data_IF_553536934298
#
_entry.id   IF_553536934298
#
_cell.length_a   1.000
_cell.length_b   1.000
_cell.length_c   1.000
_cell.angle_alpha   90.00
_cell.angle_beta   90.00
_cell.angle_gamma   90.00
#
_symmetry.space_group_name_H-M   'P 1'
#
loop_
_entity.id
_entity.type
_entity.pdbx_description
1 polymer ?
#
# COMPACT_ATOMS: atom_id res chain seq x y z
N UNK A 1 -28.18 57.49 53.02
CA UNK A 1 -28.68 55.56 52.65
C UNK A 1 -27.94 55.80 51.30
N UNK A 2 -27.40 54.38 51.03
CA UNK A 2 -26.64 54.08 50.06
C UNK A 2 -27.16 52.75 49.47
N UNK A 3 -28.14 52.89 48.88
CA UNK A 3 -29.21 51.82 47.76
C UNK A 3 -27.75 50.53 47.83
N UNK A 4 -27.60 49.75 47.94
CA UNK A 4 -26.73 48.37 47.09
C UNK A 4 -27.88 48.23 46.11
N UNK A 5 -27.10 48.10 44.67
CA UNK A 5 -27.86 47.13 43.79
C UNK A 5 -27.59 45.91 43.65
N UNK A 6 -28.56 44.79 44.02
CA UNK A 6 -28.38 43.48 44.05
C UNK A 6 -28.03 43.21 42.75
N UNK A 7 -26.68 42.43 42.60
CA UNK A 7 -25.91 41.52 41.97
C UNK A 7 -26.68 40.78 41.23
N UNK A 8 -27.26 40.58 40.05
CA UNK A 8 -27.63 39.65 39.29
C UNK A 8 -27.15 38.44 39.38
N UNK A 9 -27.19 37.40 40.41
CA UNK A 9 -26.22 36.26 40.23
C UNK A 9 -27.00 35.70 39.15
N UNK A 10 -26.31 35.45 38.06
CA UNK A 10 -27.11 34.87 36.69
C UNK A 10 -26.69 32.92 36.95
N UNK A 11 -27.83 32.56 37.26
CA UNK A 11 -28.11 30.90 37.61
C UNK A 11 -27.73 30.35 35.92
N UNK A 12 -26.78 29.73 36.21
CA UNK A 12 -26.30 28.57 34.99
C UNK A 12 -27.03 27.77 34.32
N UNK A 13 -28.52 27.65 35.00
CA UNK A 13 -29.45 26.82 34.54
C UNK A 13 -30.35 27.58 33.44
N UNK A 14 -30.44 29.07 33.26
CA UNK A 14 -31.54 29.96 32.39
C UNK A 14 -30.78 29.74 30.98
N UNK A 15 -29.44 29.44 30.30
CA UNK A 15 -29.07 29.26 29.20
C UNK A 15 -29.32 27.53 28.58
N UNK A 16 -29.58 26.72 29.31
CA UNK A 16 -29.54 25.21 28.78
C UNK A 16 -30.91 25.13 27.75
N UNK A 17 -30.61 24.48 26.88
CA UNK A 17 -32.05 24.01 25.96
C UNK A 17 -33.09 23.06 26.72
N UNK A 18 -34.35 23.48 26.89
CA UNK A 18 -35.72 22.72 26.97
C UNK A 18 -35.51 21.33 27.01
N UNK A 19 -35.08 20.32 28.18
CA UNK A 19 -35.09 19.46 28.32
C UNK A 19 -33.63 18.84 28.73
N UNK A 20 -33.02 19.97 28.71
CA UNK A 20 -31.32 19.28 29.17
C UNK A 20 -31.02 19.70 30.72
N UNK A 21 -31.45 18.31 31.74
CA UNK A 21 -31.15 18.83 33.15
C UNK A 21 -30.12 19.16 33.65
N UNK A 22 -29.91 20.20 34.45
CA UNK A 22 -28.45 21.14 34.85
C UNK A 22 -26.98 20.12 35.29
N UNK A 23 -27.23 18.56 35.60
CA UNK A 23 -25.94 17.58 35.44
C UNK A 23 -25.79 17.65 34.02
N UNK A 24 -26.25 17.40 33.17
CA UNK A 24 -25.90 17.09 32.34
C UNK A 24 -25.60 18.16 31.13
N UNK A 25 -25.48 19.81 31.58
CA UNK A 25 -25.21 20.95 30.98
C UNK A 25 -23.91 20.77 30.07
N UNK A 26 -22.87 20.02 30.57
CA UNK A 26 -21.57 19.82 29.63
C UNK A 26 -21.27 18.27 29.70
N UNK A 27 -22.54 17.45 29.39
CA UNK A 27 -22.37 16.14 28.87
C UNK A 27 -22.17 16.17 27.15
N UNK A 28 -22.48 17.03 26.32
CA UNK A 28 -22.11 16.89 25.04
C UNK A 28 -20.52 17.59 24.99
N UNK A 29 -20.20 18.28 25.44
CA UNK A 29 -19.28 18.82 25.35
C UNK A 29 -17.92 18.04 25.44
N UNK A 30 -18.16 17.31 26.67
CA UNK A 30 -17.16 15.95 26.92
C UNK A 30 -17.51 15.03 26.14
N UNK A 31 -18.23 14.26 25.60
CA UNK A 31 -18.75 13.30 24.31
C UNK A 31 -18.21 13.71 23.43
N UNK A 32 -17.85 15.05 22.50
CA UNK A 32 -17.68 15.71 21.60
C UNK A 32 -15.79 15.47 21.97
N UNK A 33 -15.40 16.04 22.71
CA UNK A 33 -14.25 15.83 23.24
C UNK A 33 -13.87 14.69 23.19
N UNK A 34 -14.12 13.80 23.88
CA UNK A 34 -14.11 11.93 23.51
C UNK A 34 -13.81 11.61 22.10
N UNK A 35 -14.82 11.72 21.63
CA UNK A 35 -15.18 11.20 20.42
C UNK A 35 -14.12 11.88 19.58
N UNK A 36 -13.60 13.43 19.74
CA UNK A 36 -12.54 13.98 18.59
C UNK A 36 -11.27 13.12 18.84
N UNK A 37 -11.08 12.67 20.49
CA UNK A 37 -9.62 12.05 20.38
C UNK A 37 -9.09 10.66 20.07
N UNK A 38 -10.62 10.15 20.03
CA UNK A 38 -10.48 8.47 19.68
C UNK A 38 -10.60 8.94 18.23
N UNK A 39 -11.45 9.68 17.54
CA UNK A 39 -11.31 9.58 15.77
C UNK A 39 -10.39 9.52 15.44
N UNK A 40 -9.16 10.79 15.77
CA UNK A 40 -7.90 11.38 15.68
C UNK A 40 -7.19 10.44 15.93
N UNK A 41 -7.30 9.57 17.10
CA UNK A 41 -6.18 8.03 17.26
C UNK A 41 -6.37 7.43 16.50
N UNK A 42 -7.71 6.64 15.95
CA UNK A 42 -8.31 5.70 14.67
C UNK A 42 -7.42 6.04 13.38
N UNK A 43 -7.68 7.38 13.10
CA UNK A 43 -6.93 8.20 12.11
C UNK A 43 -5.54 7.66 11.79
N UNK A 44 -4.75 8.03 13.72
CA UNK A 44 -3.40 8.18 13.06
C UNK A 44 -2.86 6.59 13.23
N UNK A 45 -3.58 5.52 13.99
CA UNK A 45 -3.17 4.15 13.82
C UNK A 45 -3.50 3.76 12.45
N UNK A 46 -4.51 4.35 11.35
CA UNK A 46 -4.84 3.85 10.68
C UNK A 46 -3.16 4.30 9.54
N UNK A 47 -3.42 5.62 9.59
CA UNK A 47 -2.60 5.98 8.89
C UNK A 47 -1.09 6.01 8.93
N UNK A 48 -0.93 5.36 9.89
CA UNK A 48 0.79 4.81 10.32
C UNK A 48 0.75 3.51 9.97
N UNK A 49 -0.69 2.21 10.29
CA UNK A 49 -0.11 1.17 10.26
C UNK A 49 0.17 0.75 8.38
N UNK A 50 -0.46 1.32 7.69
CA UNK A 50 -0.81 1.13 6.08
C UNK A 50 1.15 1.65 5.70
N UNK A 51 1.07 2.84 5.59
CA UNK A 51 3.00 3.11 5.42
C UNK A 51 3.78 2.26 5.99
N UNK A 52 3.96 1.66 7.20
CA UNK A 52 4.87 1.18 7.60
C UNK A 52 4.62 -0.58 7.58
N UNK A 53 3.43 -1.16 6.90
CA UNK A 53 2.97 -2.32 6.37
C UNK A 53 3.88 -2.26 5.18
N UNK A 54 3.74 -0.90 4.04
CA UNK A 54 4.11 -1.19 3.14
C UNK A 54 6.08 -0.88 2.75
N UNK A 55 6.45 -0.41 4.30
CA UNK A 55 7.96 -0.36 4.19
C UNK A 55 8.26 -1.69 4.73
N UNK A 56 7.79 -2.24 5.26
CA UNK A 56 8.23 -3.69 6.16
C UNK A 56 8.01 -4.84 5.05
N UNK A 57 6.90 -4.80 3.97
CA UNK A 57 6.18 -5.95 2.66
C UNK A 57 6.96 -5.93 1.51
N UNK A 58 7.13 -4.32 1.41
CA UNK A 58 8.07 -3.46 0.59
C UNK A 58 7.01 -2.83 -0.29
N UNK A 59 7.03 -1.87 -0.97
CA UNK A 59 6.83 -0.65 -1.66
C UNK A 59 6.21 -1.28 -2.96
N UNK A 60 5.02 -1.59 -3.46
CA UNK A 60 5.02 -1.63 -5.09
C UNK A 60 5.63 -0.49 -6.00
N UNK A 61 6.49 -0.94 -6.20
CA UNK A 61 7.07 -0.08 -7.30
C UNK A 61 7.04 -0.25 -8.86
N UNK A 62 6.65 -1.39 -9.08
CA UNK A 62 6.21 -2.64 -9.89
C UNK A 62 4.94 -2.73 -10.46
N UNK A 63 4.53 -2.02 -11.53
CA UNK A 63 2.80 -2.86 -11.97
C UNK A 63 3.01 -4.12 -11.90
N UNK A 64 1.48 -4.94 -11.91
CA UNK A 64 1.56 -5.95 -12.05
C UNK A 64 1.47 -6.46 -13.38
N UNK A 65 2.11 -5.52 -14.35
CA UNK A 65 2.73 -6.54 -15.81
C UNK A 65 4.08 -6.51 -15.86
N UNK A 66 4.65 -5.28 -14.82
CA UNK A 66 6.04 -5.51 -14.81
C UNK A 66 6.31 -6.82 -13.92
N UNK A 67 5.75 -7.22 -13.09
CA UNK A 67 6.23 -8.21 -12.04
C UNK A 67 5.34 -9.41 -13.01
N UNK A 68 4.58 -9.77 -13.54
CA UNK A 68 4.32 -10.68 -14.25
C UNK A 68 5.16 -10.85 -15.27
N UNK A 69 5.95 -9.84 -16.16
CA UNK A 69 6.84 -10.17 -16.95
C UNK A 69 8.39 -10.13 -16.29
N UNK A 70 8.77 -10.45 -14.87
CA UNK A 70 9.98 -10.44 -14.36
C UNK A 70 9.78 -11.74 -13.74
N UNK A 71 8.67 -11.97 -13.41
CA UNK A 71 8.21 -13.73 -13.15
C UNK A 71 8.72 -14.80 -13.77
N UNK A 72 8.30 -14.42 -15.31
CA UNK A 72 7.94 -14.64 -16.51
C UNK A 72 9.23 -14.99 -17.12
N UNK A 73 10.16 -13.88 -17.03
CA UNK A 73 11.95 -14.30 -17.20
C UNK A 73 12.59 -15.14 -15.96
N UNK A 74 11.75 -14.98 -14.20
CA UNK A 74 12.43 -16.51 -13.89
C UNK A 74 12.65 -17.23 -14.23
N UNK A 75 11.31 -17.32 -13.90
CA UNK A 75 10.41 -18.87 -14.56
C UNK A 75 11.21 -19.70 -16.01
N UNK A 76 11.24 -18.86 -16.59
CA UNK A 76 12.06 -19.50 -18.22
C UNK A 76 12.90 -19.03 -18.24
N UNK A 77 14.11 -18.62 -17.51
CA UNK A 77 15.44 -18.26 -17.31
C UNK A 77 15.91 -17.49 -18.76
N UNK A 78 14.88 -16.22 -19.06
CA UNK A 78 15.05 -16.03 -20.53
C UNK A 78 14.51 -14.42 -19.81
N UNK A 79 15.34 -13.81 -20.11
CA UNK A 79 15.05 -12.33 -20.20
C UNK A 79 14.56 -11.42 -21.43
N UNK A 80 14.23 -12.08 -22.65
CA UNK A 80 13.36 -11.43 -23.71
C UNK A 80 12.07 -11.77 -23.09
N UNK A 81 11.68 -12.34 -22.28
CA UNK A 81 10.01 -12.77 -22.31
C UNK A 81 9.15 -11.91 -21.25
N UNK A 82 8.54 -11.18 -21.61
CA UNK A 82 7.54 -10.20 -21.11
C UNK A 82 6.07 -10.27 -21.47
N UNK A 83 5.20 -9.83 -20.44
CA UNK A 83 3.81 -10.29 -20.19
C UNK A 83 3.13 -9.60 -20.98
N UNK A 84 2.42 -10.32 -22.03
CA UNK A 84 1.31 -9.86 -22.98
C UNK A 84 0.07 -8.83 -22.39
N UNK A 85 -0.33 -7.66 -22.38
CA UNK A 85 -1.87 -7.64 -21.90
C UNK A 85 -2.66 -6.38 -22.32
N UNK A 86 -3.77 -6.90 -22.95
CA UNK A 86 -4.26 -7.89 -23.13
C UNK A 86 -3.91 -9.30 -23.83
N UNK A 87 -4.02 -10.53 -23.31
CA UNK A 87 -3.47 -11.93 -24.33
C UNK A 87 -4.41 -11.56 -25.35
N UNK A 88 -3.50 -11.79 -26.69
CA UNK A 88 -3.99 -11.86 -28.04
C UNK A 88 -5.10 -12.95 -27.93
N UNK A 89 -6.51 -12.85 -28.52
CA UNK A 89 -7.02 -13.79 -28.31
C UNK A 89 -7.12 -15.06 -29.35
N UNK A 90 -5.89 -14.96 -30.40
CA UNK A 90 -5.89 -16.35 -30.80
C UNK A 90 -3.88 -16.16 -30.42
N UNK A 91 -3.51 -16.53 -29.61
CA UNK A 91 -2.57 -16.17 -29.07
C UNK A 91 -1.69 -17.33 -29.04
N UNK A 92 -0.83 -17.80 -28.88
CA UNK A 92 -0.23 -19.70 -28.51
C UNK A 92 -0.55 -19.56 -26.77
N UNK A 93 -0.38 -20.90 -26.12
CA UNK A 93 -0.46 -21.05 -24.68
C UNK A 93 0.44 -20.36 -24.62
N UNK A 94 0.15 -19.72 -23.00
CA UNK A 94 0.93 -18.81 -21.83
C UNK A 94 1.72 -19.77 -21.83
N UNK A 95 3.02 -19.72 -21.86
CA UNK A 95 3.96 -20.74 -21.71
C UNK A 95 4.19 -21.68 -22.32
N UNK A 96 3.64 -21.97 -23.26
CA UNK A 96 4.73 -22.67 -24.79
C UNK A 96 5.92 -21.20 -25.34
N UNK A 97 5.83 -19.91 -25.06
CA UNK A 97 7.01 -19.43 -25.11
C UNK A 97 7.76 -19.05 -24.07
N UNK A 98 9.00 -20.11 -24.32
CA UNK A 98 9.96 -19.96 -23.07
C UNK A 98 10.72 -20.94 -22.72
N UNK A 99 9.25 -22.46 -22.97
CA UNK A 99 9.49 -23.98 -22.53
C UNK A 99 10.91 -24.46 -22.56
N UNK A 100 11.75 -24.66 -23.86
CA UNK A 100 12.76 -24.92 -24.10
C UNK A 100 14.19 -24.17 -23.48
N UNK A 101 14.10 -22.90 -22.58
CA UNK A 101 14.70 -21.74 -22.05
C UNK A 101 14.81 -22.68 -20.28
N UNK A 102 13.35 -23.02 -19.99
CA UNK A 102 13.05 -23.21 -18.93
C UNK A 102 14.15 -24.06 -18.13
N UNK A 103 14.38 -23.99 -16.84
CA UNK A 103 15.21 -25.13 -16.16
C UNK A 103 14.75 -25.72 -14.72
N UNK A 104 13.26 -25.70 -14.95
CA UNK A 104 12.12 -26.45 -14.63
C UNK A 104 12.10 -27.74 -15.00
N UNK A 105 12.02 -29.01 -14.06
CA UNK A 105 11.90 -30.19 -14.57
C UNK A 105 10.36 -30.20 -13.94
N UNK A 106 9.50 -30.12 -15.30
CA UNK A 106 8.23 -30.54 -16.10
C UNK A 106 8.01 -31.79 -15.92
N UNK A 107 6.75 -32.34 -15.24
CA UNK A 107 6.29 -33.92 -15.25
C UNK A 107 4.64 -33.52 -14.16
N UNK A 108 3.92 -34.71 -13.91
CA UNK A 108 3.12 -34.85 -13.29
C UNK A 108 3.32 -33.46 -12.01
N UNK A 109 4.35 -33.48 -11.23
CA UNK A 109 4.50 -32.72 -10.40
C UNK A 109 5.95 -31.60 -10.44
N UNK A 110 5.76 -30.59 -11.23
CA UNK A 110 6.40 -30.08 -11.83
C UNK A 110 7.42 -29.68 -10.91
N UNK A 111 8.95 -29.40 -10.88
CA UNK A 111 9.48 -29.18 -9.82
C UNK A 111 10.20 -27.63 -10.39
N UNK A 112 10.14 -26.52 -9.40
CA UNK A 112 11.36 -25.06 -9.96
C UNK A 112 11.97 -25.38 -9.35
N UNK A 113 12.79 -25.18 -10.33
CA UNK A 113 14.00 -24.87 -9.79
C UNK A 113 14.71 -23.33 -9.21
N UNK A 114 14.31 -22.67 -9.76
CA UNK A 114 14.11 -21.44 -8.92
C UNK A 114 14.03 -20.91 -7.27
N UNK A 115 14.85 -20.34 -6.49
CA UNK A 115 14.58 -20.27 -5.02
C UNK A 115 13.20 -19.56 -4.81
N UNK A 116 13.11 -19.45 -3.61
CA UNK A 116 12.03 -18.68 -3.11
C UNK A 116 11.83 -16.80 -3.35
N UNK A 117 11.22 -16.65 -4.15
CA UNK A 117 11.54 -15.15 -4.80
C UNK A 117 10.73 -14.23 -3.78
N UNK A 118 11.32 -13.38 -2.85
CA UNK A 118 10.63 -12.45 -2.39
C UNK A 118 10.34 -10.93 -3.28
N UNK A 119 9.07 -10.72 -3.22
CA UNK A 119 8.72 -9.36 -3.57
C UNK A 119 10.12 -7.91 -4.34
N UNK A 120 10.89 -8.06 -2.46
CA UNK A 120 11.95 -7.13 -2.77
C UNK A 120 13.28 -7.51 -3.84
N UNK A 121 13.16 -8.84 -3.65
CA UNK A 121 14.41 -9.21 -4.53
C UNK A 121 13.74 -9.33 -5.90
N UNK A 122 12.58 -9.21 -6.27
CA UNK A 122 12.10 -9.29 -7.59
C UNK A 122 12.31 -7.92 -8.14
N UNK A 123 12.04 -6.90 -7.14
CA UNK A 123 12.45 -5.28 -7.66
C UNK A 123 13.27 -5.21 -7.73
N UNK A 124 14.71 -5.87 -7.10
CA UNK A 124 16.24 -5.93 -6.96
C UNK A 124 16.73 -6.40 -8.35
N UNK A 125 16.10 -7.44 -8.44
CA UNK A 125 16.07 -8.10 -9.90
C UNK A 125 16.03 -7.23 -11.19
N UNK A 126 15.05 -6.77 -11.31
CA UNK A 126 14.25 -6.26 -12.20
C UNK A 126 15.60 -4.91 -12.57
N UNK A 127 15.78 -4.17 -11.13
CA UNK A 127 16.28 -2.90 -11.20
C UNK A 127 17.91 -2.81 -11.94
N UNK A 128 18.19 -4.09 -11.13
CA UNK A 128 19.91 -4.69 -11.78
C UNK A 128 20.08 -4.54 -13.06
N UNK A 129 18.82 -5.44 -13.68
CA UNK A 129 18.95 -5.90 -14.92
C UNK A 129 18.50 -4.48 -16.14
N UNK A 130 17.82 -3.14 -15.57
CA UNK A 130 18.02 -2.50 -16.35
C UNK A 130 19.32 -1.66 -16.33
N UNK A 131 19.30 -1.49 -15.07
CA UNK A 131 21.26 -0.89 -14.96
C UNK A 131 22.22 -1.72 -15.27
N UNK A 132 22.12 -3.01 -16.18
CA UNK A 132 23.55 -3.49 -17.12
C UNK A 132 23.05 -3.23 -18.54
N UNK A 133 21.64 -3.47 -18.97
CA UNK A 133 20.96 -2.97 -20.25
C UNK A 133 21.79 -1.37 -20.36
N UNK A 134 21.39 -0.66 -19.77
CA UNK A 134 21.63 0.72 -19.35
C UNK A 134 23.28 0.92 -19.58
N UNK A 135 23.97 0.38 -19.22
CA UNK A 135 25.51 0.14 -19.03
C UNK A 135 25.71 -0.44 -20.54
N UNK A 136 25.45 -1.17 -20.90
CA UNK A 136 25.59 -1.92 -22.20
C UNK A 136 25.63 -0.89 -23.39
N UNK A 137 24.20 -0.30 -23.53
CA UNK A 137 23.51 0.70 -24.36
C UNK A 137 24.95 1.88 -24.59
N UNK A 138 25.45 2.62 -23.24
CA UNK A 138 26.08 3.56 -22.86
C UNK A 138 27.76 3.39 -23.80
N UNK A 139 28.13 1.92 -22.99
CA UNK A 139 28.90 1.52 -23.62
C UNK A 139 29.36 1.11 -25.27
N UNK A 140 28.32 0.90 -26.03
CA UNK A 140 28.06 0.78 -27.23
C UNK A 140 27.95 2.26 -28.33
N UNK A 141 27.52 3.13 -27.46
CA UNK A 141 27.37 4.50 -27.44
C UNK A 141 29.03 5.40 -27.64
N UNK A 142 29.83 5.06 -26.94
CA UNK A 142 31.05 5.53 -27.10
C UNK A 142 32.19 4.44 -27.59
N UNK A 143 32.12 4.49 -29.02
CA UNK A 143 33.47 4.35 -29.67
C UNK A 143 34.47 4.28 -29.22
#
# INVERSE_FOLDING_TARGET
MTTESPTEEKDPTSDLEPGTTPYYARMHMWIKRAVLVCLVALVIEGAFTLPFMAVYYGYPTLSLTEICSELLKIRYSNDTLECQYPYPILGPPEGAAGKATAQDVWGIQPIPKYHRLGFRELVRIHNERLARQAAQQHSAQHP
#
